data_IF_245860457869
#
_entry.id   IF_245860457869
#
_cell.length_a   1.000
_cell.length_b   1.000
_cell.length_c   1.000
_cell.angle_alpha   90.00
_cell.angle_beta   90.00
_cell.angle_gamma   90.00
#
_symmetry.space_group_name_H-M   'P 1'
#
loop_
_entity.id
_entity.type
_entity.pdbx_description
1 polymer ?
#
# COMPACT_ATOMS: atom_id res chain seq x y z
N UNK A 1 12.84 -42.90 -18.26
CA UNK A 1 11.46 -43.04 -18.70
C UNK A 1 10.29 -43.11 -17.40
N UNK A 2 10.46 -44.72 -16.97
CA UNK A 2 10.11 -45.00 -15.59
C UNK A 2 9.94 -43.87 -14.34
N UNK A 3 11.50 -43.48 -14.02
CA UNK A 3 11.90 -42.87 -13.02
C UNK A 3 10.79 -41.59 -12.69
N UNK A 4 10.12 -41.18 -13.89
CA UNK A 4 9.78 -39.47 -14.05
C UNK A 4 7.99 -40.12 -13.73
N UNK A 5 7.80 -41.46 -14.15
CA UNK A 5 6.36 -41.88 -14.33
C UNK A 5 5.92 -42.47 -12.80
N UNK A 6 6.94 -43.16 -12.33
CA UNK A 6 7.06 -43.72 -10.99
C UNK A 6 6.99 -42.53 -10.02
N UNK A 7 7.71 -41.41 -9.66
CA UNK A 7 7.93 -40.52 -8.93
C UNK A 7 7.19 -38.99 -9.42
N UNK A 8 6.38 -38.81 -10.04
CA UNK A 8 6.05 -37.97 -10.52
C UNK A 8 5.23 -36.51 -9.39
N UNK A 9 4.42 -37.92 -8.37
CA UNK A 9 3.74 -37.13 -7.36
C UNK A 9 5.03 -36.80 -6.36
N UNK A 10 5.95 -37.26 -6.10
CA UNK A 10 6.82 -36.55 -5.53
C UNK A 10 7.78 -35.69 -6.08
N UNK A 11 7.71 -35.54 -7.05
CA UNK A 11 8.40 -33.72 -8.14
C UNK A 11 6.85 -33.26 -8.14
N UNK A 12 6.29 -33.64 -8.32
CA UNK A 12 4.90 -32.16 -7.74
C UNK A 12 4.82 -31.58 -6.67
N UNK A 13 5.09 -32.61 -5.59
CA UNK A 13 5.01 -32.12 -4.25
C UNK A 13 6.22 -31.33 -3.70
N UNK A 14 7.40 -31.75 -4.83
CA UNK A 14 8.66 -30.91 -4.48
C UNK A 14 8.75 -29.25 -5.12
N UNK A 15 8.02 -29.09 -6.25
CA UNK A 15 7.84 -28.27 -7.05
C UNK A 15 7.02 -27.22 -6.55
N UNK A 16 5.47 -27.94 -6.42
CA UNK A 16 4.44 -26.77 -5.14
C UNK A 16 5.03 -26.13 -4.13
N UNK A 17 5.94 -27.21 -3.15
CA UNK A 17 7.09 -26.39 -1.99
C UNK A 17 7.26 -25.46 -2.32
N UNK A 18 8.04 -25.65 -3.33
CA UNK A 18 9.42 -24.73 -3.70
C UNK A 18 8.56 -23.54 -4.24
N UNK A 19 7.33 -23.65 -4.97
CA UNK A 19 6.65 -22.74 -5.35
C UNK A 19 6.26 -21.69 -4.58
N UNK A 20 5.20 -22.11 -3.30
CA UNK A 20 5.29 -21.86 -2.31
C UNK A 20 6.03 -20.79 -1.51
N UNK A 21 7.37 -21.19 -1.59
CA UNK A 21 8.78 -20.79 -0.60
C UNK A 21 8.68 -19.62 -1.19
N UNK A 22 9.22 -19.41 -2.68
CA UNK A 22 9.36 -18.39 -3.51
C UNK A 22 8.28 -17.79 -3.85
N UNK A 23 7.28 -17.55 -3.84
CA UNK A 23 5.88 -17.11 -3.85
C UNK A 23 5.84 -15.62 -3.30
N UNK A 24 6.21 -15.66 -1.86
CA UNK A 24 6.03 -14.24 -1.22
C UNK A 24 7.49 -13.22 -1.50
N UNK A 25 8.23 -13.84 -1.94
CA UNK A 25 10.00 -13.11 -2.58
C UNK A 25 9.21 -12.66 -4.37
N UNK A 26 8.51 -13.34 -4.84
CA UNK A 26 8.30 -13.18 -6.48
C UNK A 26 7.24 -11.84 -6.45
N UNK A 27 6.06 -11.69 -5.13
CA UNK A 27 4.58 -11.01 -4.94
C UNK A 27 5.47 -9.61 -4.58
N UNK A 28 6.67 -9.64 -3.73
CA UNK A 28 7.79 -8.23 -2.92
C UNK A 28 8.23 -7.94 -4.31
N UNK A 29 8.74 -8.48 -5.44
CA UNK A 29 9.46 -7.75 -5.93
C UNK A 29 8.93 -7.38 -7.48
N UNK A 30 7.23 -8.03 -7.23
CA UNK A 30 6.12 -7.30 -8.37
C UNK A 30 5.36 -6.98 -7.88
N UNK A 31 5.63 -6.12 -6.42
CA UNK A 31 4.25 -5.06 -5.89
C UNK A 31 4.53 -4.17 -6.27
N UNK A 32 3.28 -3.07 -6.81
CA UNK A 32 2.97 -1.86 -7.80
C UNK A 32 3.56 -0.89 -6.49
N UNK A 33 3.63 -1.20 -5.00
CA UNK A 33 3.72 0.08 -3.81
C UNK A 33 5.04 -0.69 -3.32
N UNK A 34 5.73 0.45 -2.88
CA UNK A 34 7.01 0.46 -2.38
C UNK A 34 7.15 1.48 -0.93
N UNK A 35 7.66 0.77 -0.21
CA UNK A 35 7.98 1.78 1.36
C UNK A 35 8.71 2.66 1.09
N UNK A 36 7.86 3.53 2.32
CA UNK A 36 8.31 5.07 2.40
C UNK A 36 8.26 5.15 3.78
N UNK A 37 9.73 5.58 4.38
CA UNK A 37 9.47 6.37 5.71
C UNK A 37 9.14 7.95 5.51
N UNK A 38 9.16 8.00 6.85
CA UNK A 38 8.18 9.62 7.37
C UNK A 38 9.25 10.79 6.32
N UNK A 39 10.40 10.52 6.59
CA UNK A 39 11.04 11.69 5.99
C UNK A 39 11.37 11.42 4.33
N UNK A 40 10.82 10.52 4.02
CA UNK A 40 10.65 10.17 2.42
C UNK A 40 9.41 10.76 1.60
N UNK A 41 8.41 10.42 2.62
CA UNK A 41 7.24 10.76 2.68
C UNK A 41 7.02 12.39 2.96
N UNK A 42 7.70 13.21 3.77
CA UNK A 42 7.72 14.54 3.91
C UNK A 42 8.47 15.22 2.54
N UNK A 43 9.81 14.55 2.17
CA UNK A 43 10.26 14.80 0.88
C UNK A 43 9.31 15.00 -0.54
N UNK A 44 8.69 13.85 -0.50
CA UNK A 44 7.83 13.60 -1.74
C UNK A 44 6.71 14.64 -1.43
N UNK A 45 6.05 14.74 -0.61
CA UNK A 45 4.68 15.84 -1.01
C UNK A 45 5.09 17.30 -0.82
N UNK A 46 6.51 17.59 -0.66
CA UNK A 46 7.05 18.61 -0.35
C UNK A 46 7.78 19.19 -1.82
N UNK A 47 8.21 18.60 -2.31
CA UNK A 47 8.88 18.26 -3.66
C UNK A 47 8.11 18.02 -5.08
N UNK A 48 7.31 16.89 -4.88
CA UNK A 48 6.81 16.68 -5.93
C UNK A 48 4.96 16.68 -6.13
N UNK A 49 4.64 17.02 -4.80
CA UNK A 49 3.22 17.25 -4.45
C UNK A 49 2.57 16.20 -4.43
N UNK A 50 2.80 14.70 -3.74
CA UNK A 50 2.30 13.88 -3.33
C UNK A 50 1.01 13.93 -3.01
N UNK A 51 0.42 13.14 -3.00
CA UNK A 51 -1.15 12.43 -2.48
C UNK A 51 -0.88 11.47 -1.56
N UNK A 52 -1.91 12.31 -0.38
CA UNK A 52 -1.64 11.20 0.90
C UNK A 52 -3.12 10.80 1.10
N UNK A 53 -3.09 9.27 0.96
CA UNK A 53 -4.40 8.42 0.75
C UNK A 53 -4.72 7.73 2.03
N UNK A 54 -5.21 8.13 2.74
CA UNK A 54 -5.70 7.55 4.28
C UNK A 54 -6.74 6.44 4.27
N UNK A 55 -6.48 5.46 4.22
CA UNK A 55 -7.51 4.00 3.76
C UNK A 55 -7.82 3.24 5.10
N UNK A 56 -7.76 4.20 5.90
CA UNK A 56 -8.55 3.92 7.55
C UNK A 56 -10.04 4.00 7.14
N UNK A 57 -10.52 3.01 8.44
CA UNK A 57 -11.91 3.45 9.12
C UNK A 57 -12.30 5.30 9.42
N UNK A 58 -13.95 5.95 8.77
CA UNK A 58 -13.77 7.04 8.90
C UNK A 58 -13.80 7.73 10.69
N UNK A 59 -14.15 7.00 11.28
CA UNK A 59 -13.92 7.41 12.75
C UNK A 59 -12.29 7.57 13.01
N UNK A 60 -11.67 6.51 12.68
CA UNK A 60 -10.05 6.79 12.69
C UNK A 60 -9.27 8.42 12.19
N UNK A 61 -9.84 8.74 10.91
CA UNK A 61 -9.40 9.49 9.92
C UNK A 61 -10.24 10.90 10.82
N UNK A 62 -11.59 10.91 11.30
CA UNK A 62 -11.74 11.81 11.99
C UNK A 62 -10.71 11.76 13.12
N UNK A 63 -10.92 11.14 14.08
CA UNK A 63 -10.10 11.64 15.19
C UNK A 63 -8.41 11.89 14.62
N UNK A 64 -8.00 12.29 13.79
CA UNK A 64 -6.77 12.97 12.97
C UNK A 64 -5.87 11.96 11.82
N UNK A 65 -5.00 13.14 11.35
CA UNK A 65 -5.01 12.69 9.92
C UNK A 65 -3.90 13.32 9.45
N UNK A 66 -2.80 12.71 8.71
CA UNK A 66 -1.91 13.66 8.26
C UNK A 66 -2.61 14.87 7.10
N UNK A 67 -2.18 15.93 7.07
CA UNK A 67 -2.29 17.15 6.95
C UNK A 67 -2.51 16.80 5.14
N UNK A 68 -3.73 17.26 4.54
CA UNK A 68 -4.17 17.74 3.40
C UNK A 68 -4.36 16.03 3.25
N UNK A 69 -4.64 14.94 3.85
CA UNK A 69 -4.69 13.91 3.35
C UNK A 69 -6.67 13.77 2.71
N UNK A 70 -6.43 12.67 1.78
CA UNK A 70 -7.91 12.39 1.08
C UNK A 70 -8.21 11.19 1.64
N UNK A 71 -9.61 10.64 2.11
CA UNK A 71 -10.04 9.70 2.31
C UNK A 71 -10.80 8.64 1.94
N UNK A 72 -10.26 7.78 1.65
CA UNK A 72 -11.29 6.74 1.01
C UNK A 72 -11.16 5.55 1.69
N UNK A 73 -11.25 4.85 2.66
CA UNK A 73 -11.67 3.39 3.30
C UNK A 73 -11.12 2.31 2.66
N UNK A 74 -10.50 1.54 3.08
CA UNK A 74 -9.73 0.57 2.07
C UNK A 74 -10.91 -0.17 1.51
N UNK A 75 -12.08 -0.89 2.23
CA UNK A 75 -13.72 -1.46 1.78
C UNK A 75 -14.23 -0.59 0.49
N UNK A 76 -13.80 0.74 0.15
CA UNK A 76 -14.21 1.51 -0.40
C UNK A 76 -13.50 1.68 -1.74
N UNK A 77 -11.86 1.59 -1.38
CA UNK A 77 -11.51 1.96 -2.69
C UNK A 77 -11.12 1.08 -3.59
N UNK A 78 -11.80 -0.03 -3.99
CA UNK A 78 -11.82 -0.33 -5.39
C UNK A 78 -13.01 0.28 -6.10
N UNK A 79 -14.08 0.31 -5.00
CA UNK A 79 -15.62 1.29 -5.64
C UNK A 79 -15.10 2.51 -6.11
N UNK A 80 -14.11 3.33 -5.47
CA UNK A 80 -14.17 4.79 -5.40
C UNK A 80 -12.94 4.91 -5.90
N UNK A 81 -11.81 4.32 -6.71
CA UNK A 81 -10.34 4.12 -7.12
C UNK A 81 -10.68 5.39 -8.37
N UNK A 82 -12.02 5.43 -9.55
CA UNK A 82 -12.26 6.09 -10.47
C UNK A 82 -12.07 7.45 -9.96
N UNK A 83 -12.40 8.39 -8.37
CA UNK A 83 -12.44 9.53 -8.16
C UNK A 83 -10.78 9.91 -7.82
N UNK A 84 -10.39 9.34 -7.60
CA UNK A 84 -8.73 9.59 -7.71
C UNK A 84 -8.13 9.32 -8.59
N UNK A 85 -8.52 9.06 -9.72
CA UNK A 85 -7.53 8.58 -10.90
C UNK A 85 -7.14 10.22 -12.00
N UNK A 86 -8.06 11.55 -11.42
CA UNK A 86 -7.81 12.99 -11.89
C UNK A 86 -6.21 12.92 -11.11
N UNK A 87 -5.73 12.77 -10.31
CA UNK A 87 -4.86 12.77 -9.60
C UNK A 87 -3.28 11.40 -9.91
N UNK A 88 -3.84 10.56 -11.09
CA UNK A 88 -3.37 10.20 -11.00
C UNK A 88 -1.34 10.37 -11.94
N UNK A 89 -1.31 10.80 -11.80
CA UNK A 89 0.05 11.66 -12.25
C UNK A 89 1.11 12.16 -11.04
N UNK A 90 0.52 12.35 -9.87
CA UNK A 90 1.38 12.62 -8.49
C UNK A 90 1.40 11.58 -8.45
N UNK A 91 2.21 11.26 -7.37
CA UNK A 91 2.74 10.20 -6.72
C UNK A 91 2.08 9.93 -5.61
N UNK A 92 1.54 8.85 -5.51
CA UNK A 92 0.55 8.66 -4.09
C UNK A 92 1.39 7.83 -3.08
N UNK A 93 0.63 8.40 -1.88
CA UNK A 93 1.47 7.90 -0.48
C UNK A 93 -0.24 7.30 0.33
N UNK A 94 -0.09 5.96 0.08
CA UNK A 94 -1.29 5.40 1.08
C UNK A 94 -0.76 5.24 2.54
N UNK A 95 -1.37 5.39 3.55
CA UNK A 95 -1.20 5.11 5.03
C UNK A 95 -2.49 4.44 5.62
N UNK A 96 -1.98 3.97 6.97
CA UNK A 96 -3.30 3.39 7.49
C UNK A 96 -2.46 3.91 9.49
N UNK A 97 -3.12 2.91 10.16
CA UNK A 97 -2.20 3.19 11.78
C UNK A 97 -1.36 2.60 11.55
N UNK A 98 -0.80 1.67 10.91
CA UNK A 98 0.85 0.45 11.10
C UNK A 98 0.96 0.52 9.61
N UNK A 99 0.50 0.58 8.94
CA UNK A 99 1.39 0.28 7.35
C UNK A 99 0.62 -0.92 6.60
N UNK A 100 -0.14 -1.93 8.06
CA UNK A 100 -0.29 -3.04 6.92
C UNK A 100 -1.52 -2.84 6.13
N UNK A 101 -3.07 -2.29 6.58
CA UNK A 101 -4.14 -2.68 5.84
C UNK A 101 -3.97 -1.42 4.83
N UNK A 102 -2.79 -0.44 4.62
CA UNK A 102 -2.61 0.36 3.18
C UNK A 102 -2.15 -0.44 2.47
N UNK A 103 -1.13 -1.42 2.72
CA UNK A 103 -0.34 -2.26 1.79
C UNK A 103 -1.21 -3.21 0.79
N UNK A 104 -2.16 -3.25 0.96
CA UNK A 104 -3.01 -3.54 0.03
C UNK A 104 -3.86 -3.19 -0.97
N UNK A 105 -3.94 -1.45 -0.71
CA UNK A 105 -4.45 -0.65 -1.87
C UNK A 105 -3.80 -0.42 -2.99
N UNK A 106 -2.49 -0.97 -2.98
CA UNK A 106 -1.47 -1.06 -4.27
C UNK A 106 -1.89 -1.57 -5.34
N UNK A 107 -2.48 -2.12 -5.82
CA UNK A 107 -3.50 -2.84 -6.61
C UNK A 107 -4.77 -2.21 -7.12
N UNK A 108 -5.84 -1.62 -6.38
CA UNK A 108 -6.80 -0.85 -6.67
C UNK A 108 -6.17 0.85 -7.38
N UNK A 109 -4.48 1.15 -6.83
CA UNK A 109 -4.01 2.56 -7.18
C UNK A 109 -3.33 2.62 -8.70
N UNK A 110 -2.91 0.93 -9.04
CA UNK A 110 -2.50 0.55 -10.07
C UNK A 110 -3.08 1.08 -11.37
N UNK A 111 -4.39 0.14 -11.23
CA UNK A 111 -5.73 -0.03 -11.62
C UNK A 111 -6.07 1.42 -11.78
N UNK A 112 -6.30 2.77 -10.89
CA UNK A 112 -6.66 4.04 -10.97
C UNK A 112 -5.54 4.31 -12.28
N UNK A 113 -4.29 4.29 -12.12
CA UNK A 113 -3.32 4.61 -12.98
C UNK A 113 -2.29 5.56 -12.72
N UNK A 114 -2.29 5.46 -11.43
CA UNK A 114 -1.21 5.73 -10.47
C UNK A 114 0.10 4.57 -11.02
N UNK A 115 1.23 5.32 -11.46
CA UNK A 115 2.84 4.84 -11.58
C UNK A 115 3.67 4.59 -10.31
N UNK A 116 3.62 5.84 -9.34
CA UNK A 116 4.13 5.96 -7.84
C UNK A 116 3.25 5.79 -7.10
N UNK A 117 3.44 4.43 -6.19
CA UNK A 117 2.60 4.23 -5.55
C UNK A 117 3.58 3.75 -4.40
N UNK A 118 3.63 4.44 -3.09
CA UNK A 118 4.32 4.19 -1.51
C UNK A 118 3.40 3.79 -0.65
N UNK A 119 3.80 3.13 -0.02
CA UNK A 119 2.62 2.91 1.22
C UNK A 119 3.85 3.73 2.93
N UNK A 120 3.43 4.14 3.46
CA UNK A 120 4.00 4.95 4.87
C UNK A 120 4.44 3.69 5.67
N UNK A 121 5.01 3.59 5.74
CA UNK A 121 5.96 2.36 6.78
C UNK A 121 5.64 2.94 8.09
N UNK A 122 4.92 2.10 8.90
CA UNK A 122 4.59 2.23 10.34
C UNK A 122 3.37 3.24 10.55
N UNK A 123 2.83 3.70 8.93
CA UNK A 123 1.45 4.09 9.04
C UNK A 123 1.77 5.65 10.08
N UNK A 124 0.50 5.96 10.26
CA UNK A 124 -0.08 7.44 11.22
C UNK A 124 0.76 7.52 12.63
N UNK A 125 1.07 6.05 12.89
CA UNK A 125 1.47 5.87 14.26
C UNK A 125 3.51 6.10 14.43
N UNK A 126 3.57 6.04 13.23
CA UNK A 126 5.17 5.87 12.98
C UNK A 126 5.07 8.24 12.42
N UNK A 127 4.05 8.48 11.70
CA UNK A 127 4.28 9.80 11.74
C UNK A 127 3.71 10.66 12.78
N UNK A 128 3.07 10.03 13.94
CA UNK A 128 3.26 10.70 15.21
C UNK A 128 4.15 10.57 16.13
N UNK A 129 4.87 9.55 16.39
CA UNK A 129 6.04 9.26 16.99
C UNK A 129 7.42 10.05 16.09
N UNK A 130 7.54 10.27 14.96
CA UNK A 130 8.28 11.19 14.60
C UNK A 130 8.53 12.86 14.73
N UNK A 131 7.10 13.15 15.52
CA UNK A 131 6.62 14.44 15.94
C UNK A 131 6.28 15.23 15.30
N UNK A 132 5.89 14.79 13.72
CA UNK A 132 5.21 15.21 12.59
C UNK A 132 3.83 15.81 13.09
N UNK A 133 3.30 16.95 12.22
CA UNK A 133 1.69 17.25 12.54
C UNK A 133 0.38 16.62 11.87
N UNK A 134 -0.39 16.53 12.60
CA UNK A 134 -1.59 15.98 12.39
C UNK A 134 -2.99 16.86 12.38
N UNK A 135 -4.07 16.59 11.74
CA UNK A 135 -4.51 17.40 11.64
C UNK A 135 -6.07 16.78 11.86
N UNK A 136 -6.75 17.50 12.91
CA UNK A 136 -8.22 16.88 13.47
C UNK A 136 -9.35 17.64 12.52
N UNK A 137 -10.20 16.33 12.72
CA UNK A 137 -11.45 17.06 11.97
C UNK A 137 -12.16 18.50 12.29
N UNK A 138 -12.61 19.36 11.46
CA UNK A 138 -12.85 20.79 11.96
C UNK A 138 -14.47 20.15 11.85
N UNK A 139 -15.20 20.34 13.79
CA UNK A 139 -16.49 19.98 13.40
C UNK A 139 -17.09 21.95 12.51
#
# INVERSE_FOLDING_TARGET
MSFFQENWLLILVAFVSGAMLVWPLVQKRFSPMKELGTLGVTHLVNHQDALLLDVRETKEYEGGRLPNAVHVPLSQLEARAGELARHAARPVIAYCATGARSRMAGAALAKAGFKDIYNLNGGIRAWKDAGLPVEKATT
#
